data_IF_581242593011
#
_entry.id   IF_581242593011
#
_cell.length_a   1.000
_cell.length_b   1.000
_cell.length_c   1.000
_cell.angle_alpha   90.00
_cell.angle_beta   90.00
_cell.angle_gamma   90.00
#
_symmetry.space_group_name_H-M   'P 1'
#
loop_
_entity.id
_entity.type
_entity.pdbx_description
1 polymer ?
#
# COMPACT_ATOMS: atom_id res chain seq x y z
N UNK A 1 -16.92 1.27 0.66
CA UNK A 1 -16.94 2.24 0.88
C UNK A 1 -16.02 2.89 2.65
N UNK A 2 -16.33 1.09 3.08
CA UNK A 2 -14.99 1.06 4.36
C UNK A 2 -13.22 0.90 3.67
N UNK A 3 -13.65 0.09 2.27
CA UNK A 3 -12.65 -0.08 2.13
C UNK A 3 -11.74 1.39 1.19
N UNK A 4 -12.10 2.29 1.08
CA UNK A 4 -11.75 3.86 1.12
C UNK A 4 -11.42 4.29 2.23
N UNK A 5 -12.06 4.14 3.19
CA UNK A 5 -11.95 4.47 4.30
C UNK A 5 -10.67 4.10 4.98
N UNK A 6 -10.57 2.72 5.17
CA UNK A 6 -9.10 1.32 5.49
C UNK A 6 -7.96 2.31 4.03
N UNK A 7 -7.96 2.63 3.19
CA UNK A 7 -6.82 2.84 2.23
C UNK A 7 -6.46 4.15 3.17
N UNK A 8 -7.54 5.27 2.78
CA UNK A 8 -7.19 6.49 3.38
C UNK A 8 -6.18 6.54 4.68
N UNK A 9 -6.73 5.80 5.74
CA UNK A 9 -6.33 5.61 7.04
C UNK A 9 -5.31 5.17 7.28
N UNK A 10 -4.73 3.59 6.35
CA UNK A 10 -3.36 3.21 5.90
C UNK A 10 -2.11 3.78 5.75
N UNK A 11 -2.54 4.77 4.57
CA UNK A 11 -1.40 6.34 4.14
C UNK A 11 -1.79 7.00 5.07
N UNK A 12 -2.36 7.15 5.92
CA UNK A 12 -2.43 8.51 6.57
C UNK A 12 -1.31 7.76 7.59
N UNK A 13 -1.81 6.41 8.73
CA UNK A 13 -0.94 6.03 9.24
C UNK A 13 0.84 5.66 8.85
N UNK A 14 1.09 5.69 7.72
CA UNK A 14 2.49 5.41 7.48
C UNK A 14 3.30 6.78 6.74
N UNK A 15 2.39 8.04 7.03
CA UNK A 15 3.01 9.28 6.73
C UNK A 15 2.82 9.96 5.55
N UNK A 16 1.76 9.55 4.52
CA UNK A 16 1.00 9.65 3.42
C UNK A 16 -0.07 11.23 3.85
N UNK A 17 -0.05 12.19 3.19
CA UNK A 17 -1.11 13.57 3.00
C UNK A 17 -2.10 13.40 2.50
N UNK A 18 -2.94 12.33 3.38
CA UNK A 18 -4.72 11.79 3.02
C UNK A 18 -5.41 11.88 4.10
N UNK A 19 -4.55 12.88 5.24
CA UNK A 19 -5.67 13.61 6.94
C UNK A 19 -7.12 13.86 6.11
N UNK A 20 -7.07 14.96 4.70
CA UNK A 20 -8.07 15.76 4.99
C UNK A 20 -9.28 14.84 4.01
N UNK A 21 -8.92 13.86 3.08
CA UNK A 21 -9.65 13.06 2.52
C UNK A 21 -10.12 12.21 3.39
N UNK A 22 -9.21 11.62 4.17
CA UNK A 22 -10.07 10.95 5.47
C UNK A 22 -11.02 11.36 6.19
N UNK A 23 -10.76 12.29 6.54
CA UNK A 23 -12.18 13.11 7.53
C UNK A 23 -12.91 13.46 6.49
N UNK A 24 -13.11 14.59 5.51
CA UNK A 24 -13.83 14.34 4.53
C UNK A 24 -15.02 12.99 4.17
N UNK A 25 -14.26 11.60 3.70
CA UNK A 25 -15.05 10.57 3.52
C UNK A 25 -15.82 10.18 4.73
N UNK A 26 -15.18 9.71 5.93
CA UNK A 26 -15.29 9.88 7.16
C UNK A 26 -16.81 10.87 7.25
N UNK A 27 -16.96 11.71 7.49
CA UNK A 27 -17.86 12.78 7.33
C UNK A 27 -19.01 12.54 6.69
N UNK A 28 -18.65 12.44 5.53
CA UNK A 28 -19.92 11.77 4.06
C UNK A 28 -20.56 10.41 5.00
N UNK A 29 -19.71 9.96 5.16
CA UNK A 29 -20.26 8.40 5.31
C UNK A 29 -21.01 8.30 6.99
N UNK A 30 -20.99 9.32 8.18
CA UNK A 30 -21.77 9.48 9.42
C UNK A 30 -22.95 10.13 8.42
N UNK A 31 -22.94 11.42 7.42
CA UNK A 31 -24.03 11.76 6.84
C UNK A 31 -24.98 11.24 6.63
N UNK A 32 -24.64 10.03 5.69
CA UNK A 32 -25.51 8.46 5.10
C UNK A 32 -25.80 7.92 6.20
N UNK A 33 -25.61 8.07 7.44
CA UNK A 33 -26.02 7.16 8.61
C UNK A 33 -25.90 6.24 8.93
N UNK A 34 -24.80 5.88 8.11
CA UNK A 34 -23.16 4.78 9.26
C UNK A 34 -23.00 5.22 10.71
N UNK A 35 -24.03 4.41 11.58
CA UNK A 35 -23.87 4.33 12.86
C UNK A 35 -22.64 3.81 13.40
N UNK A 36 -22.00 3.02 12.56
CA UNK A 36 -20.70 2.13 12.89
C UNK A 36 -19.51 2.91 12.95
N UNK A 37 -19.70 4.73 12.15
CA UNK A 37 -18.34 5.76 11.52
C UNK A 37 -18.78 6.73 12.69
N UNK A 38 -19.75 6.88 13.46
CA UNK A 38 -20.25 7.95 14.40
C UNK A 38 -18.95 8.16 15.64
N UNK A 39 -18.94 6.33 15.69
CA UNK A 39 -17.87 6.64 17.25
C UNK A 39 -16.63 7.04 16.84
N UNK A 40 -15.98 6.86 14.96
CA UNK A 40 -14.92 7.77 14.93
C UNK A 40 -14.91 9.14 14.56
N UNK A 41 -15.96 9.77 14.48
CA UNK A 41 -16.04 11.32 14.20
C UNK A 41 -15.64 12.09 15.40
N UNK A 42 -15.79 11.52 17.21
CA UNK A 42 -15.98 12.41 17.88
C UNK A 42 -14.16 11.94 18.19
N UNK A 43 -13.72 11.10 18.10
CA UNK A 43 -12.37 10.87 18.02
C UNK A 43 -11.30 11.73 17.29
N UNK A 44 -10.27 12.34 17.61
CA UNK A 44 -9.03 12.79 17.02
C UNK A 44 -8.65 12.18 15.87
N UNK A 45 -8.59 12.84 14.55
CA UNK A 45 -8.03 12.64 13.33
C UNK A 45 -6.88 11.08 12.94
N UNK A 46 -5.92 11.06 14.53
CA UNK A 46 -4.87 10.21 14.74
C UNK A 46 -5.75 8.65 15.25
N UNK A 47 -6.58 8.74 16.15
CA UNK A 47 -7.35 7.94 17.02
C UNK A 47 -8.15 7.09 16.22
N UNK A 48 -8.95 8.01 15.37
CA UNK A 48 -10.03 7.67 14.02
C UNK A 48 -9.06 6.51 13.06
N UNK A 49 -8.08 7.37 12.31
CA UNK A 49 -7.75 6.25 11.43
C UNK A 49 -6.97 5.08 12.15
N UNK A 50 -6.00 5.58 13.58
CA UNK A 50 -5.60 3.85 14.38
C UNK A 50 -7.36 3.07 14.45
N UNK A 51 -8.14 3.33 14.88
CA UNK A 51 -9.78 2.96 15.09
C UNK A 51 -10.24 2.39 14.11
N UNK A 52 -9.67 2.79 12.76
CA UNK A 52 -10.11 2.47 10.94
C UNK A 52 -9.47 0.72 11.13
N UNK A 53 -7.77 1.13 11.12
CA UNK A 53 -7.16 0.29 10.98
C UNK A 53 -7.77 -1.22 11.74
N UNK A 54 -7.60 -0.90 13.34
CA UNK A 54 -8.50 -1.91 14.27
C UNK A 54 -9.40 -2.93 13.52
N UNK A 55 -10.53 -1.61 13.21
CA UNK A 55 -11.83 -2.23 12.59
C UNK A 55 -11.28 -3.35 11.45
N UNK A 56 -10.60 -2.99 10.75
CA UNK A 56 -9.58 -4.21 9.12
C UNK A 56 -9.46 -5.25 9.91
N UNK A 57 -8.55 -5.25 10.76
CA UNK A 57 -8.07 -6.14 11.70
C UNK A 57 -8.83 -7.24 12.65
N UNK A 58 -9.77 -6.45 13.05
CA UNK A 58 -11.14 -7.34 13.76
C UNK A 58 -12.03 -7.69 13.14
N UNK A 59 -11.97 -8.01 11.73
CA UNK A 59 -13.30 -8.58 10.81
C UNK A 59 -14.31 -7.98 10.45
N UNK A 60 -14.10 -6.60 10.26
CA UNK A 60 -14.76 -5.96 9.14
C UNK A 60 -14.57 -6.26 7.85
N UNK A 61 -15.54 -6.77 7.21
CA UNK A 61 -15.35 -7.21 5.64
C UNK A 61 -15.28 -6.39 4.91
N UNK A 62 -14.23 -6.60 4.17
CA UNK A 62 -14.11 -5.60 2.70
C UNK A 62 -13.61 -6.56 1.75
N UNK A 63 -13.96 -5.96 0.37
CA UNK A 63 -13.13 -6.16 -0.64
C UNK A 63 -12.19 -5.89 -1.12
N UNK A 64 -10.80 -6.72 -1.24
CA UNK A 64 -9.66 -6.68 -1.36
C UNK A 64 -9.09 -6.25 -2.58
N UNK A 65 -10.02 -6.69 -3.95
CA UNK A 65 -9.60 -5.93 -4.86
C UNK A 65 -10.49 -4.02 -4.93
N UNK A 66 -11.50 -3.57 -4.43
CA UNK A 66 -11.30 -2.72 -4.18
C UNK A 66 -10.90 -1.82 -2.98
N UNK A 67 -10.70 -2.13 -2.06
CA UNK A 67 -9.61 -1.70 -1.16
C UNK A 67 -8.25 -1.30 -2.35
N UNK A 68 -7.41 -2.37 -2.68
CA UNK A 68 -6.39 -2.11 -3.71
C UNK A 68 -6.73 -1.06 -4.71
N UNK A 69 -7.56 -0.60 -5.12
CA UNK A 69 -7.73 0.15 -6.30
C UNK A 69 -7.45 1.74 -5.11
N UNK A 70 -8.80 1.47 -4.26
CA UNK A 70 -8.82 2.80 -3.69
C UNK A 70 -6.82 3.17 -3.16
N UNK A 71 -6.17 2.01 -2.72
CA UNK A 71 -4.94 2.26 -2.07
C UNK A 71 -3.76 3.17 -3.02
N UNK A 72 -4.38 2.19 -4.66
CA UNK A 72 -3.26 2.53 -5.73
C UNK A 72 -3.65 4.12 -6.19
N UNK A 73 -5.14 4.32 -6.01
CA UNK A 73 -5.24 5.70 -5.94
C UNK A 73 -4.58 6.68 -5.54
N UNK A 74 -4.88 6.64 -4.44
CA UNK A 74 -4.21 7.61 -3.18
C UNK A 74 -3.09 7.44 -3.49
N UNK A 75 -2.31 6.81 -3.39
CA UNK A 75 -0.57 6.61 -3.47
C UNK A 75 -0.14 7.45 -4.64
N UNK A 76 -1.10 7.04 -6.02
CA UNK A 76 -0.64 7.98 -7.14
C UNK A 76 -1.01 9.68 -7.12
N UNK A 77 -1.50 9.70 -6.57
CA UNK A 77 -2.19 11.53 -6.26
C UNK A 77 -1.14 11.75 -5.37
N UNK A 78 -0.63 11.08 -3.92
CA UNK A 78 0.08 11.68 -3.01
C UNK A 78 1.23 11.67 -3.32
N UNK A 79 1.71 10.94 -4.14
CA UNK A 79 3.03 10.42 -4.88
C UNK A 79 3.94 11.77 -5.81
N UNK A 80 2.54 12.56 -6.71
CA UNK A 80 2.71 12.83 -7.77
C UNK A 80 3.62 14.27 -7.15
N UNK A 81 4.92 14.53 -7.84
CA UNK A 81 5.77 15.86 -7.61
C UNK A 81 7.19 15.29 -6.31
N UNK A 82 7.00 13.84 -5.72
CA UNK A 82 7.71 13.48 -4.26
C UNK A 82 9.09 13.24 -5.18
N UNK A 83 10.09 12.75 -4.28
CA UNK A 83 11.27 11.80 -4.70
C UNK A 83 11.14 10.65 -4.41
N UNK A 84 11.77 9.60 -4.61
CA UNK A 84 12.47 8.32 -4.69
C UNK A 84 12.53 7.89 -3.33
N UNK A 85 13.28 8.66 -2.52
CA UNK A 85 13.44 8.76 -1.01
C UNK A 85 12.16 8.41 -0.41
N UNK A 86 11.25 9.47 -0.59
CA UNK A 86 9.83 9.26 0.09
C UNK A 86 9.53 8.24 0.34
N UNK A 87 9.03 7.73 -1.37
CA UNK A 87 8.73 6.48 -1.25
C UNK A 87 9.08 5.56 -0.51
N UNK A 88 10.91 5.43 -0.47
CA UNK A 88 11.42 4.19 0.31
C UNK A 88 11.00 4.22 1.66
N UNK A 89 11.26 5.54 1.80
CA UNK A 89 10.17 5.65 3.65
C UNK A 89 9.52 4.92 3.81
N UNK A 90 8.54 5.64 3.02
CA UNK A 90 7.19 5.07 3.26
C UNK A 90 6.61 4.22 2.84
N UNK A 91 6.40 3.78 1.64
CA UNK A 91 5.79 2.40 0.77
C UNK A 91 6.53 0.89 1.82
N UNK A 92 7.77 1.03 2.39
CA UNK A 92 8.17 -0.33 2.88
C UNK A 92 7.41 -0.14 4.22
N UNK A 93 7.54 0.65 5.07
CA UNK A 93 6.32 0.80 6.21
C UNK A 93 5.24 0.32 5.86
N UNK A 94 4.80 1.21 4.66
CA UNK A 94 2.88 0.69 4.50
C UNK A 94 2.83 -0.32 4.12
N UNK A 95 3.97 -1.25 3.36
CA UNK A 95 3.89 -2.89 3.06
C UNK A 95 4.16 -3.68 4.18
N UNK A 96 4.85 -3.11 5.26
CA UNK A 96 5.14 -4.23 6.57
C UNK A 96 3.91 -4.04 7.22
N UNK A 97 2.98 -2.89 7.10
CA UNK A 97 1.80 -2.31 8.14
C UNK A 97 0.41 -2.99 7.42
N UNK A 98 0.52 -3.82 6.14
CA UNK A 98 -0.33 -4.07 5.60
C UNK A 98 -0.84 -5.64 6.31
N UNK A 99 -1.90 -6.36 6.07
CA UNK A 99 -2.39 -7.77 6.53
C UNK A 99 -1.11 -8.58 5.75
N UNK A 100 -1.18 -9.90 6.48
CA UNK A 100 0.38 -10.31 5.79
C UNK A 100 -0.63 -11.37 4.21
N UNK A 101 -2.10 -11.53 4.59
CA UNK A 101 -2.60 -12.00 3.32
C UNK A 101 -2.08 -11.12 2.33
N UNK A 102 -2.40 -9.51 2.30
CA UNK A 102 -2.05 -8.42 1.16
C UNK A 102 -0.85 -8.47 0.79
N UNK A 103 -0.04 -8.67 1.62
CA UNK A 103 1.88 -8.52 1.61
C UNK A 103 2.50 -9.31 0.58
N UNK A 104 1.72 -10.52 0.00
CA UNK A 104 2.11 -11.01 -1.16
C UNK A 104 1.52 -11.26 -2.54
N UNK A 105 0.33 -9.96 -2.51
CA UNK A 105 -0.28 -10.37 -3.36
C UNK A 105 0.06 -9.03 -4.34
N UNK A 106 0.21 -8.93 -5.50
CA UNK A 106 -0.08 -7.64 -6.77
C UNK A 106 -1.13 -7.19 -6.22
N UNK A 107 -0.89 -5.36 -6.84
CA UNK A 107 0.51 -4.81 -6.87
C UNK A 107 0.71 -5.17 -5.13
N UNK A 108 0.69 -4.78 -4.03
CA UNK A 108 0.90 -4.79 -2.88
C UNK A 108 2.34 -5.49 -2.72
N UNK A 109 2.99 -6.38 -3.14
CA UNK A 109 4.16 -7.35 -3.08
C UNK A 109 5.17 -6.35 -4.01
N UNK A 110 4.87 -5.32 -4.63
CA UNK A 110 5.90 -4.57 -4.97
C UNK A 110 6.55 -3.74 -3.95
N UNK A 111 6.19 -3.43 -3.07
CA UNK A 111 6.08 -2.37 -1.98
C UNK A 111 7.68 -2.73 -1.20
N UNK A 112 7.80 -3.71 -1.18
CA UNK A 112 8.74 -4.69 -0.39
C UNK A 112 10.19 -4.00 -0.80
N UNK A 113 10.17 -3.84 -1.83
CA UNK A 113 11.56 -3.42 -2.86
C UNK A 113 11.86 -1.56 -2.60
N UNK A 114 10.87 -0.90 -1.39
CA UNK A 114 10.68 0.03 -0.70
C UNK A 114 12.13 0.42 -0.05
N UNK A 115 12.25 -0.43 0.80
CA UNK A 115 12.87 -0.92 2.24
C UNK A 115 14.39 -0.47 2.18
N UNK A 116 14.97 -0.93 0.52
CA UNK A 116 16.39 -0.82 0.90
C UNK A 116 16.65 1.07 0.38
N UNK A 117 17.89 1.40 1.89
CA UNK A 117 18.20 3.01 1.86
C UNK A 117 19.26 3.10 0.86
N UNK A 118 19.48 1.90 -0.11
CA UNK A 118 20.52 1.91 -1.38
C UNK A 118 20.20 0.59 -2.71
N UNK A 119 18.61 0.20 -2.70
CA UNK A 119 18.67 -0.74 -3.63
C UNK A 119 17.85 -1.30 -4.80
N UNK A 120 17.04 -1.33 -5.05
CA UNK A 120 16.31 -1.50 -5.94
C UNK A 120 16.45 -0.61 -7.08
N UNK A 121 16.53 0.85 -7.22
CA UNK A 121 16.70 1.41 -8.52
C UNK A 121 18.43 1.68 -8.75
N UNK A 122 18.96 2.00 -7.45
CA UNK A 122 20.09 1.77 -7.70
C UNK A 122 21.02 0.60 -7.73
N UNK A 123 20.70 -0.64 -7.27
CA UNK A 123 21.17 -2.36 -7.63
C UNK A 123 20.97 -2.13 -8.61
N UNK A 124 19.55 -2.35 -9.16
CA UNK A 124 19.45 -2.95 -10.77
C UNK A 124 20.28 -1.99 -11.89
N UNK A 125 20.66 -1.06 -11.34
CA UNK A 125 21.56 0.19 -12.53
C UNK A 125 20.70 0.80 -13.09
N UNK A 126 19.35 0.92 -12.68
CA UNK A 126 18.16 1.11 -13.71
C UNK A 126 18.18 3.44 -13.76
N UNK A 127 17.80 3.83 -14.41
CA UNK A 127 17.89 5.28 -14.09
C UNK A 127 16.33 5.56 -13.07
N UNK A 128 16.67 6.76 -12.36
CA UNK A 128 15.36 7.22 -11.50
C UNK A 128 14.19 7.48 -12.52
N UNK A 129 14.45 7.64 -13.76
CA UNK A 129 12.98 7.89 -14.73
C UNK A 129 12.55 6.12 -15.04
N UNK A 130 13.41 5.12 -14.92
CA UNK A 130 12.90 4.01 -15.21
C UNK A 130 12.52 3.61 -13.82
N UNK A 131 12.95 4.12 -12.99
CA UNK A 131 12.09 3.71 -11.28
C UNK A 131 10.49 4.21 -11.28
N UNK A 132 10.82 5.51 -11.66
CA UNK A 132 9.51 5.88 -11.24
C UNK A 132 8.71 5.96 -12.69
N UNK A 133 8.52 5.14 -13.54
CA UNK A 133 7.93 4.20 -14.36
C UNK A 133 7.50 2.95 -13.78
N UNK A 134 8.31 2.52 -13.04
CA UNK A 134 7.87 1.03 -12.70
C UNK A 134 6.69 1.38 -11.43
N UNK A 135 7.21 2.78 -10.90
CA UNK A 135 6.49 2.99 -9.57
C UNK A 135 4.71 3.02 -10.13
N UNK A 136 4.94 4.16 -11.31
CA UNK A 136 3.50 4.41 -11.81
C UNK A 136 2.56 3.32 -12.51
N UNK A 137 3.67 2.84 -13.23
CA UNK A 137 2.64 0.89 -13.58
C UNK A 137 2.07 0.17 -12.23
N UNK A 138 2.80 0.17 -11.32
CA UNK A 138 1.96 -0.51 -10.06
C UNK A 138 1.35 0.53 -9.68
N UNK A 139 1.03 1.95 -9.26
CA UNK A 139 -0.35 2.91 -9.35
C UNK A 139 -1.25 2.88 -9.90
N UNK A 140 -0.91 2.39 -11.34
CA UNK A 140 -1.88 2.05 -12.44
C UNK A 140 -2.21 0.57 -12.71
N UNK A 141 -1.99 -0.39 -11.80
CA UNK A 141 -2.29 -1.48 -12.11
C UNK A 141 -3.69 -2.02 -11.98
N UNK A 142 -4.73 -1.34 -11.32
CA UNK A 142 -5.94 -1.67 -11.45
C UNK A 142 -6.54 -0.97 -12.68
N UNK A 143 -5.90 0.13 -13.01
CA UNK A 143 -6.63 0.77 -14.44
C UNK A 143 -6.08 0.00 -15.48
N UNK A 144 -5.09 -0.12 -15.33
CA UNK A 144 -4.56 -0.99 -16.81
C UNK A 144 -4.94 -2.76 -16.20
N UNK A 145 -6.13 -3.36 -15.96
CA UNK A 145 -6.37 -4.35 -16.06
C UNK A 145 -5.88 -5.46 -15.44
N UNK A 146 -5.00 -4.89 -14.22
CA UNK A 146 -4.29 -5.65 -13.47
C UNK A 146 -3.12 -5.87 -14.13
N UNK A 147 -2.18 -5.39 -14.59
CA UNK A 147 -1.30 -5.55 -15.49
C UNK A 147 -0.03 -4.58 -15.16
N UNK A 148 0.98 -4.91 -15.30
CA UNK A 148 2.22 -4.28 -14.28
C UNK A 148 3.73 -4.99 -15.51
N UNK A 149 4.02 -3.81 -16.72
CA UNK A 149 5.48 -3.79 -17.31
C UNK A 149 6.71 -3.59 -16.78
N UNK A 150 6.75 -4.45 -15.28
CA UNK A 150 8.04 -4.44 -14.83
C UNK A 150 8.90 -5.82 -15.35
N UNK A 151 9.93 -5.32 -15.53
CA UNK A 151 11.29 -6.29 -15.93
C UNK A 151 12.10 -7.40 -14.95
N UNK A 152 10.77 -7.76 -14.10
CA UNK A 152 11.07 -8.13 -12.81
C UNK A 152 10.15 -9.67 -12.78
N UNK A 153 10.79 -10.76 -12.83
CA UNK A 153 10.00 -12.16 -12.94
C UNK A 153 8.91 -12.06 -10.95
N UNK A 154 7.93 -12.73 -11.20
CA UNK A 154 7.08 -13.31 -10.03
C UNK A 154 8.03 -13.83 -8.59
N UNK A 155 9.12 -14.82 -9.22
CA UNK A 155 9.94 -15.53 -8.70
C UNK A 155 10.65 -14.81 -7.37
N UNK A 156 11.32 -13.63 -8.20
CA UNK A 156 12.07 -12.82 -7.83
C UNK A 156 11.89 -11.45 -7.00
N UNK A 157 10.60 -11.61 -7.23
CA UNK A 157 9.25 -10.44 -6.33
C UNK A 157 9.60 -11.52 -4.90
N UNK A 158 9.04 -12.78 -4.97
CA UNK A 158 8.70 -13.85 -3.89
C UNK A 158 10.15 -14.10 -2.99
N UNK A 159 11.63 -13.97 -3.78
CA UNK A 159 12.73 -14.50 -2.85
C UNK A 159 12.93 -12.94 -2.46
N UNK A 160 13.02 -11.81 -2.63
CA UNK A 160 13.04 -10.80 -2.49
C UNK A 160 12.05 -10.49 -0.86
N UNK A 161 11.10 -10.87 -1.17
CA UNK A 161 9.95 -10.56 -0.14
C UNK A 161 9.90 -11.59 0.66
N UNK A 162 11.10 -12.72 1.15
CA UNK A 162 11.37 -13.56 1.87
C UNK A 162 10.99 -14.63 1.98
N UNK A 163 9.66 -14.88 1.01
CA UNK A 163 8.77 -16.35 0.52
C UNK A 163 9.61 -17.33 0.16
N UNK A 164 10.66 -17.07 -0.82
CA UNK A 164 11.48 -18.18 -1.15
C UNK A 164 13.20 -18.36 -0.85
N UNK A 165 13.66 -19.17 -0.85
CA UNK A 165 15.25 -19.18 -0.61
C UNK A 165 15.81 -18.09 -1.71
N UNK A 166 17.27 -17.53 -1.60
CA UNK A 166 18.12 -16.85 -2.31
C UNK A 166 18.15 -17.49 -2.93
N UNK A 167 18.10 -17.32 -4.18
CA UNK A 167 18.60 -18.05 -6.18
C UNK A 167 19.81 -18.94 -5.75
N UNK A 168 20.12 -20.40 -6.00
CA UNK A 168 21.05 -21.17 -5.80
C UNK A 168 21.06 -22.00 -4.75
N UNK A 169 20.22 -21.40 -3.73
CA UNK A 169 20.17 -22.72 -2.32
C UNK A 169 18.29 -23.22 -2.35
N UNK A 170 18.83 -24.58 -2.62
CA UNK A 170 17.58 -25.48 -2.29
C UNK A 170 16.80 -25.54 -0.93
N UNK A 171 16.12 -25.44 -0.71
CA UNK A 171 15.00 -25.55 0.88
C UNK A 171 15.53 -26.77 1.60
N UNK A 172 16.36 -26.88 2.21
CA UNK A 172 17.02 -28.03 3.11
C UNK A 172 15.44 -28.51 4.16
N UNK A 173 15.49 -30.06 2.88
CA UNK A 173 14.37 -31.12 3.33
C UNK A 173 13.91 -31.52 4.98
N UNK A 174 12.91 -31.18 5.79
CA UNK A 174 13.24 -31.81 6.66
C UNK A 174 13.59 -33.40 7.45
#
# INVERSE_FOLDING_TARGET
MFEELYALAILYANGFDTGKQYQDLLNEMTLQGREDMLELQYLSLKDAAVHTLYMADNGTKYDPDTFGRYLMRYLRETWEGKSLDFLGEHLYTLWRGLPESLQYEYPILFFCYADDEAGFCREKLISEAQCRMWFEDVFNFYENGKTVRIGISLSDHLRYAGKLPPAGQTPEKP
#
